data_IF_537499143223
#
_entry.id   IF_537499143223
#
_cell.length_a   1.000
_cell.length_b   1.000
_cell.length_c   1.000
_cell.angle_alpha   90.00
_cell.angle_beta   90.00
_cell.angle_gamma   90.00
#
_symmetry.space_group_name_H-M   'P 1'
#
loop_
_entity.id
_entity.type
_entity.pdbx_description
1 polymer ?
#
# COMPACT_ATOMS: atom_id res chain seq x y z
N UNK A 1 -30.40 -13.14 -22.56
CA UNK A 1 -30.71 -12.94 -21.63
C UNK A 1 -30.73 -13.15 -19.99
N UNK A 2 -31.84 -14.01 -20.10
CA UNK A 2 -32.17 -14.57 -18.43
C UNK A 2 -30.57 -15.35 -18.16
N UNK A 3 -29.82 -16.13 -18.73
CA UNK A 3 -28.54 -16.76 -18.26
C UNK A 3 -27.78 -15.79 -17.92
N UNK A 4 -27.74 -14.59 -18.47
CA UNK A 4 -26.67 -13.77 -18.64
C UNK A 4 -26.52 -13.03 -16.99
N UNK A 5 -28.32 -12.30 -17.13
CA UNK A 5 -28.53 -11.96 -15.71
C UNK A 5 -28.07 -12.91 -14.42
N UNK A 6 -28.88 -14.10 -14.74
CA UNK A 6 -28.42 -15.28 -13.79
C UNK A 6 -26.40 -15.49 -13.54
N UNK A 7 -26.24 -14.97 -14.01
CA UNK A 7 -24.44 -15.89 -13.77
C UNK A 7 -23.85 -14.22 -13.04
N UNK A 8 -24.89 -13.03 -13.59
CA UNK A 8 -23.94 -11.92 -12.95
C UNK A 8 -24.48 -11.50 -12.03
N UNK A 9 -25.96 -11.88 -11.58
CA UNK A 9 -26.16 -12.26 -10.14
C UNK A 9 -25.40 -12.98 -9.50
N UNK A 10 -24.92 -14.44 -9.38
CA UNK A 10 -24.06 -15.22 -8.91
C UNK A 10 -22.89 -14.85 -8.64
N UNK A 11 -22.23 -13.49 -9.65
CA UNK A 11 -20.90 -13.53 -9.37
C UNK A 11 -20.25 -12.96 -8.14
N UNK A 12 -18.99 -13.46 -7.51
CA UNK A 12 -18.53 -13.21 -6.40
C UNK A 12 -17.42 -11.93 -6.45
N UNK A 13 -16.75 -11.97 -7.55
CA UNK A 13 -15.76 -11.56 -7.90
C UNK A 13 -15.83 -9.88 -7.06
N UNK A 14 -16.36 -9.47 -7.05
CA UNK A 14 -16.56 -8.27 -6.31
C UNK A 14 -16.45 -8.30 -4.78
N UNK A 15 -17.09 -9.30 -4.11
CA UNK A 15 -16.74 -9.73 -2.93
C UNK A 15 -15.28 -10.14 -2.65
N UNK A 16 -14.83 -10.62 -3.14
CA UNK A 16 -13.41 -11.05 -3.06
C UNK A 16 -12.69 -9.92 -3.98
N UNK A 17 -12.73 -8.96 -4.30
CA UNK A 17 -11.93 -8.01 -4.64
C UNK A 17 -12.34 -6.76 -3.78
N UNK A 18 -13.02 -6.84 -2.49
CA UNK A 18 -13.01 -5.89 -1.32
C UNK A 18 -11.91 -6.84 -0.31
N UNK A 19 -12.09 -8.10 -0.09
CA UNK A 19 -10.94 -8.73 1.04
C UNK A 19 -9.78 -8.37 0.33
N UNK A 20 -9.40 -8.76 -0.94
CA UNK A 20 -7.85 -8.73 -1.11
C UNK A 20 -7.40 -7.09 -0.70
N UNK A 21 -8.62 -6.04 -1.38
CA UNK A 21 -8.38 -4.08 -1.23
C UNK A 21 -7.69 -4.13 0.38
N UNK A 22 -8.98 -4.90 1.08
CA UNK A 22 -8.61 -4.61 2.89
C UNK A 22 -7.33 -4.94 2.85
N UNK A 23 -6.76 -5.95 2.49
CA UNK A 23 -5.25 -6.80 2.73
C UNK A 23 -3.78 -5.22 2.25
N UNK A 24 -4.59 -5.32 0.60
CA UNK A 24 -3.31 -4.70 0.44
C UNK A 24 -3.71 -3.07 0.95
N UNK A 25 -4.83 -2.70 1.29
CA UNK A 25 -4.81 -1.46 1.88
C UNK A 25 -4.35 -1.13 3.57
N UNK A 26 -4.39 -2.69 4.02
CA UNK A 26 -3.30 -3.09 5.38
C UNK A 26 -1.67 -3.11 5.28
N UNK A 27 -1.17 -3.44 4.05
CA UNK A 27 0.44 -3.85 4.05
C UNK A 27 0.84 -2.75 3.08
N UNK A 28 -0.48 -1.73 2.52
CA UNK A 28 0.14 0.01 2.08
C UNK A 28 0.33 0.75 3.47
N UNK A 29 -0.15 0.82 4.22
CA UNK A 29 -0.41 1.34 5.85
C UNK A 29 0.92 0.60 6.36
N UNK A 30 1.14 -0.45 6.50
CA UNK A 30 2.22 -0.48 7.25
C UNK A 30 3.57 -0.25 7.05
N UNK A 31 3.94 -0.44 5.28
CA UNK A 31 4.99 -0.03 4.37
C UNK A 31 4.86 1.83 4.77
N UNK A 32 3.84 2.28 4.62
CA UNK A 32 3.63 4.03 4.70
C UNK A 32 4.29 4.11 5.94
N UNK A 33 3.97 3.08 7.33
CA UNK A 33 4.79 3.81 8.32
C UNK A 33 6.19 3.60 8.78
N UNK A 34 6.53 2.60 8.03
CA UNK A 34 7.92 2.33 8.31
C UNK A 34 8.83 3.06 7.30
N UNK A 35 8.55 3.59 6.06
CA UNK A 35 9.60 4.52 5.25
C UNK A 35 9.18 6.38 6.16
N UNK A 36 8.13 6.45 7.03
CA UNK A 36 8.40 7.76 7.15
C UNK A 36 9.18 8.35 8.39
N UNK A 37 10.12 7.26 8.99
CA UNK A 37 11.16 7.22 9.68
C UNK A 37 12.59 7.06 8.82
N UNK A 38 12.43 6.50 7.50
CA UNK A 38 13.69 6.88 6.97
C UNK A 38 14.38 7.88 6.34
N UNK A 39 13.29 8.66 6.09
CA UNK A 39 13.82 9.97 5.16
C UNK A 39 14.32 11.22 6.90
N UNK A 40 13.98 11.26 7.19
CA UNK A 40 15.05 12.04 8.46
C UNK A 40 16.35 11.42 8.88
N UNK A 41 16.11 10.40 9.43
CA UNK A 41 17.48 8.80 9.26
C UNK A 41 18.43 9.55 8.11
N UNK A 42 17.96 9.55 6.73
CA UNK A 42 19.07 9.42 5.48
C UNK A 42 19.08 11.11 5.31
N UNK A 43 18.29 11.53 5.52
CA UNK A 43 18.94 13.41 5.79
C UNK A 43 19.89 13.99 6.87
N UNK A 44 19.72 13.32 8.21
CA UNK A 44 20.88 13.22 9.04
C UNK A 44 22.18 12.56 8.84
N UNK A 45 21.92 11.83 7.89
CA UNK A 45 22.95 10.98 7.19
C UNK A 45 23.91 11.59 6.20
N UNK A 46 23.36 12.55 5.57
CA UNK A 46 23.45 13.47 4.52
C UNK A 46 24.51 14.76 5.20
N UNK A 47 23.57 15.38 5.93
CA UNK A 47 24.16 16.47 6.98
C UNK A 47 25.27 16.10 7.71
N UNK A 48 25.32 14.60 8.45
CA UNK A 48 26.40 14.55 9.13
C UNK A 48 27.99 14.50 7.95
N UNK A 49 27.77 13.73 6.99
CA UNK A 49 28.78 13.69 5.85
C UNK A 49 29.12 15.07 5.51
N UNK A 50 28.04 15.97 5.15
CA UNK A 50 28.16 17.62 4.72
C UNK A 50 28.97 18.21 5.46
N UNK A 51 28.84 17.55 7.02
CA UNK A 51 29.74 18.50 8.01
C UNK A 51 31.12 17.97 8.20
N UNK A 52 31.24 16.86 7.73
CA UNK A 52 32.67 16.61 8.05
C UNK A 52 33.18 16.29 6.93
N UNK A 53 32.77 17.22 5.82
CA UNK A 53 33.67 17.73 3.94
C UNK A 53 34.00 19.19 4.27
N UNK A 54 33.16 19.75 5.14
CA UNK A 54 33.59 21.15 5.40
C UNK A 54 34.61 21.50 6.19
#
# INVERSE_FOLDING_TARGET
MRQLLSRFLSDQSGATAIEYALIASGIALAIMAAVQGIGPQLSAKFASINSSLK
#
